data_IF_017230678797
#
_entry.id   IF_017230678797
#
_cell.length_a   1.000
_cell.length_b   1.000
_cell.length_c   1.000
_cell.angle_alpha   90.00
_cell.angle_beta   90.00
_cell.angle_gamma   90.00
#
_symmetry.space_group_name_H-M   'P 1'
#
loop_
_entity.id
_entity.type
_entity.pdbx_description
1 polymer ?
#
# COMPACT_ATOMS: atom_id res chain seq x y z
N UNK A 1 68.62 3.32 12.07
CA UNK A 1 67.39 3.85 11.03
C UNK A 1 66.32 3.09 11.15
N UNK A 2 65.72 4.42 12.82
CA UNK A 2 64.10 4.50 12.76
C UNK A 2 63.50 5.23 12.27
N UNK A 3 62.57 5.05 11.81
CA UNK A 3 61.98 6.15 10.57
C UNK A 3 60.23 5.55 10.47
N UNK A 4 59.49 6.46 11.85
CA UNK A 4 58.29 6.93 11.65
C UNK A 4 57.66 6.56 10.04
N UNK A 5 56.22 5.91 9.89
CA UNK A 5 55.15 6.65 9.52
C UNK A 5 53.73 5.71 9.90
N UNK A 6 53.08 6.58 11.09
CA UNK A 6 51.92 6.55 11.06
C UNK A 6 51.06 6.88 9.99
N UNK A 7 50.47 6.58 8.99
CA UNK A 7 49.30 7.47 8.65
C UNK A 7 48.27 6.26 7.61
N UNK A 8 47.44 5.86 8.52
CA UNK A 8 46.22 4.95 8.06
C UNK A 8 45.68 4.91 8.62
N UNK A 9 44.73 6.68 9.06
CA UNK A 9 43.91 7.26 9.49
C UNK A 9 42.89 7.19 8.28
N UNK A 10 41.94 6.18 8.02
CA UNK A 10 40.60 6.22 6.85
C UNK A 10 39.98 7.11 7.41
N UNK A 11 39.84 8.23 6.55
CA UNK A 11 38.78 9.19 6.36
C UNK A 11 37.51 8.87 6.42
N UNK A 12 37.19 8.68 7.75
CA UNK A 12 35.96 8.30 8.20
C UNK A 12 35.19 9.96 8.18
N UNK A 13 35.03 10.01 6.94
CA UNK A 13 34.23 11.52 6.69
C UNK A 13 34.04 11.26 5.25
N UNK A 14 32.88 9.91 4.69
CA UNK A 14 31.90 9.98 3.54
C UNK A 14 31.15 10.74 3.93
N UNK A 15 30.89 11.85 4.43
CA UNK A 15 29.68 13.30 4.62
C UNK A 15 28.88 12.72 2.94
N UNK A 16 27.95 11.98 3.12
CA UNK A 16 27.38 12.30 2.00
C UNK A 16 26.92 13.10 1.27
N UNK A 17 27.61 13.94 0.08
CA UNK A 17 27.31 15.35 -0.33
C UNK A 17 25.77 14.74 -1.50
N UNK A 18 24.79 15.59 -0.56
CA UNK A 18 23.56 15.48 -0.85
C UNK A 18 23.73 16.77 -2.94
N UNK A 19 23.50 15.87 -3.55
CA UNK A 19 23.59 17.29 -4.67
C UNK A 19 22.21 18.13 -4.51
N UNK A 20 22.53 19.83 -4.78
CA UNK A 20 21.86 20.56 -4.84
C UNK A 20 20.30 20.51 -5.62
N UNK A 21 19.35 20.52 -5.33
CA UNK A 21 18.27 20.42 -5.66
C UNK A 21 17.96 21.45 -6.96
N UNK A 22 17.55 21.26 -7.99
CA UNK A 22 17.59 22.11 -8.95
C UNK A 22 16.43 22.07 -9.04
N UNK A 23 15.49 23.31 -10.13
CA UNK A 23 14.42 23.95 -10.18
C UNK A 23 13.73 22.50 -11.23
N UNK A 24 14.31 22.01 -12.26
CA UNK A 24 13.92 21.09 -12.83
C UNK A 24 13.33 19.15 -12.08
N UNK A 25 13.82 19.24 -10.60
CA UNK A 25 14.14 18.17 -9.99
C UNK A 25 12.74 18.84 -9.29
N UNK A 26 12.38 19.62 -8.55
CA UNK A 26 10.95 20.69 -7.85
C UNK A 26 9.95 20.28 -9.05
N UNK A 27 10.11 20.53 -10.24
CA UNK A 27 9.38 20.81 -11.40
C UNK A 27 8.82 18.88 -11.34
N UNK A 28 9.74 18.34 -11.74
CA UNK A 28 9.36 16.59 -11.75
C UNK A 28 8.60 16.22 -10.31
N UNK A 29 9.06 16.39 -8.75
CA UNK A 29 8.32 15.87 -8.10
C UNK A 29 7.31 16.17 -8.13
N UNK A 30 6.99 17.81 -7.88
CA UNK A 30 5.67 18.53 -7.89
C UNK A 30 4.78 17.80 -9.02
N UNK A 31 5.14 17.58 -10.07
CA UNK A 31 4.01 16.80 -11.17
C UNK A 31 4.01 15.70 -10.98
N UNK A 32 5.28 14.61 -10.38
CA UNK A 32 4.74 13.51 -9.60
C UNK A 32 3.98 13.32 -8.66
N UNK A 33 3.62 14.44 -7.78
CA UNK A 33 2.91 14.50 -6.64
C UNK A 33 1.62 14.43 -6.96
N UNK A 34 1.63 15.67 -8.16
CA UNK A 34 -0.16 15.64 -8.81
C UNK A 34 -0.53 14.63 -9.78
N UNK A 35 -0.01 13.95 -10.09
CA UNK A 35 -0.18 12.84 -10.64
C UNK A 35 -0.17 11.11 -9.60
N UNK A 36 0.75 11.54 -8.58
CA UNK A 36 0.27 10.09 -7.35
C UNK A 36 -1.00 10.30 -6.69
N UNK A 37 -1.77 12.17 -7.15
CA UNK A 37 -2.84 12.66 -6.25
C UNK A 37 -3.85 12.35 -6.51
N UNK A 38 -4.82 12.74 -8.31
CA UNK A 38 -5.74 13.00 -8.40
C UNK A 38 -5.61 11.99 -9.71
N UNK A 39 -4.84 11.35 -10.58
CA UNK A 39 -4.88 10.91 -11.98
C UNK A 39 -4.85 8.90 -11.26
N UNK A 40 -3.99 9.43 -10.30
CA UNK A 40 -3.65 7.98 -9.83
C UNK A 40 -5.35 7.20 -8.77
N UNK A 41 -5.97 8.12 -7.88
CA UNK A 41 -7.14 8.02 -7.64
C UNK A 41 -8.18 7.77 -8.33
N UNK A 42 -7.89 8.32 -9.28
CA UNK A 42 -9.37 7.66 -10.40
C UNK A 42 -8.95 6.28 -11.25
N UNK A 43 -7.98 5.88 -11.32
CA UNK A 43 -7.02 4.63 -11.58
C UNK A 43 -7.80 3.56 -10.30
N UNK A 44 -7.36 4.23 -9.19
CA UNK A 44 -7.55 2.75 -7.93
C UNK A 44 -8.91 3.28 -7.54
N UNK A 45 -9.75 4.27 -7.41
CA UNK A 45 -11.02 4.35 -7.16
C UNK A 45 -12.27 4.06 -8.16
N UNK A 46 -11.92 4.96 -9.01
CA UNK A 46 -12.87 5.70 -9.97
C UNK A 46 -13.21 3.99 -11.13
N UNK A 47 -12.18 3.35 -11.04
CA UNK A 47 -12.40 1.87 -11.67
C UNK A 47 -13.05 0.99 -10.38
N UNK A 48 -12.72 0.58 -9.32
CA UNK A 48 -12.55 0.04 -8.67
C UNK A 48 -14.68 0.14 -8.39
N UNK A 49 -15.02 1.48 -8.43
CA UNK A 49 -16.73 1.72 -8.38
C UNK A 49 -17.29 1.69 -9.67
N UNK A 50 -16.83 1.39 -10.62
CA UNK A 50 -17.37 0.56 -12.07
C UNK A 50 -17.42 -0.27 -11.64
N UNK A 51 -16.47 -1.21 -11.41
CA UNK A 51 -16.69 -2.81 -11.57
C UNK A 51 -17.26 -3.04 -10.15
N UNK A 52 -17.44 -2.74 -8.90
CA UNK A 52 -17.86 -3.26 -7.96
C UNK A 52 -18.96 -2.62 -7.55
N UNK A 53 -19.92 -1.58 -8.90
CA UNK A 53 -21.36 -1.12 -9.09
C UNK A 53 -22.43 -2.63 -8.46
N UNK A 54 -22.40 -3.39 -9.20
CA UNK A 54 -23.50 -4.21 -8.75
C UNK A 54 -23.02 -4.71 -7.01
N UNK A 55 -22.53 -4.92 -6.89
CA UNK A 55 -21.96 -5.14 -5.45
C UNK A 55 -22.48 -4.70 -3.93
N UNK A 56 -22.08 -3.30 -4.66
CA UNK A 56 -22.46 -1.42 -3.94
C UNK A 56 -23.61 -1.62 -3.61
N UNK A 57 -24.27 -1.55 -4.89
CA UNK A 57 -25.75 -1.49 -4.57
C UNK A 57 -26.31 -2.22 -3.75
N UNK A 58 -26.11 -3.07 -3.34
CA UNK A 58 -26.26 -4.37 -2.15
C UNK A 58 -25.98 -3.91 -0.82
N UNK A 59 -24.59 -3.35 -0.84
CA UNK A 59 -24.20 -2.81 0.39
C UNK A 59 -24.91 -1.45 1.46
N UNK A 60 -25.62 -1.86 2.14
CA UNK A 60 -26.26 -0.97 3.02
C UNK A 60 -25.93 0.41 3.30
N UNK A 61 -24.41 0.23 3.78
CA UNK A 61 -23.77 1.42 4.23
C UNK A 61 -23.37 2.58 2.59
N UNK A 62 -23.38 2.03 1.72
CA UNK A 62 -23.27 3.04 0.51
C UNK A 62 -24.63 3.11 0.02
N UNK A 63 -25.71 3.38 0.61
CA UNK A 63 -26.79 3.36 0.79
C UNK A 63 -27.94 4.34 1.01
N UNK A 64 -26.76 4.49 2.52
CA UNK A 64 -27.18 5.62 3.38
C UNK A 64 -25.92 6.53 2.30
N UNK A 65 -26.61 7.82 2.23
CA UNK A 65 -25.98 9.09 1.34
C UNK A 65 -25.19 9.82 2.24
N UNK A 66 -24.30 9.03 2.93
CA UNK A 66 -23.22 9.82 3.68
C UNK A 66 -21.90 10.20 3.58
N UNK A 67 -21.33 11.00 4.40
CA UNK A 67 -20.00 11.33 3.68
C UNK A 67 -18.97 10.32 3.42
N UNK A 68 -19.49 9.12 3.56
CA UNK A 68 -18.24 8.00 3.48
C UNK A 68 -18.64 7.29 2.10
N UNK A 69 -19.71 7.68 1.30
CA UNK A 69 -19.72 6.94 -0.21
C UNK A 69 -20.58 6.72 -1.17
N UNK A 70 -20.95 7.25 -2.01
CA UNK A 70 -22.05 7.26 -2.96
C UNK A 70 -21.82 6.23 -3.96
N UNK A 71 -23.11 5.92 -4.56
CA UNK A 71 -22.82 4.66 -5.33
C UNK A 71 -22.66 5.38 -6.88
N UNK A 72 -21.76 5.14 -7.70
CA UNK A 72 -21.62 5.68 -9.04
C UNK A 72 -22.90 5.33 -10.05
N UNK A 73 -23.10 6.53 -10.61
CA UNK A 73 -24.26 6.01 -11.34
C UNK A 73 -23.83 5.45 -12.71
N UNK A 74 -24.08 4.55 -13.95
CA UNK A 74 -23.93 4.33 -14.54
C UNK A 74 -23.63 4.85 -15.94
N UNK A 75 -24.59 6.08 -16.10
CA UNK A 75 -23.99 7.37 -17.35
C UNK A 75 -22.49 8.06 -17.13
N UNK A 76 -21.84 7.47 -15.71
CA UNK A 76 -20.98 8.48 -15.36
C UNK A 76 -19.63 7.13 -15.81
N UNK A 77 -19.81 5.21 -15.87
CA UNK A 77 -19.08 4.53 -15.86
C UNK A 77 -17.89 4.85 -17.44
N UNK A 78 -18.54 4.76 -18.92
CA UNK A 78 -17.72 5.12 -19.28
C UNK A 78 -16.48 6.61 -19.37
N UNK A 79 -17.43 7.77 -18.48
CA UNK A 79 -16.13 8.62 -18.89
C UNK A 79 -15.12 8.82 -17.47
N UNK A 80 -15.78 7.88 -16.84
CA UNK A 80 -14.51 7.53 -15.36
C UNK A 80 -13.49 6.53 -16.02
N UNK A 81 -13.52 5.48 -16.48
CA UNK A 81 -13.28 4.51 -17.50
C UNK A 81 -12.16 4.96 -18.44
N UNK A 82 -13.02 6.05 -18.98
CA UNK A 82 -11.83 6.44 -20.07
C UNK A 82 -11.18 7.58 -19.35
N UNK A 83 -11.38 8.18 -18.28
CA UNK A 83 -10.22 9.03 -17.66
C UNK A 83 -8.95 7.97 -17.15
N UNK A 84 -9.82 7.67 -16.08
CA UNK A 84 -8.69 6.17 -15.68
C UNK A 84 -7.74 5.88 -16.70
N UNK A 85 -8.16 5.54 -18.22
CA UNK A 85 -7.05 5.17 -19.37
C UNK A 85 -5.96 6.33 -19.32
N UNK A 86 -6.63 7.70 -19.60
CA UNK A 86 -5.52 8.87 -19.82
C UNK A 86 -4.78 8.72 -18.47
N UNK A 87 -5.03 8.86 -17.57
CA UNK A 87 -4.59 8.86 -16.04
C UNK A 87 -3.12 7.66 -16.02
N UNK A 88 -3.92 6.58 -16.37
CA UNK A 88 -3.11 5.72 -16.56
C UNK A 88 -1.55 5.54 -17.63
N UNK A 89 -2.09 6.58 -18.85
CA UNK A 89 -1.26 7.11 -19.62
C UNK A 89 -0.55 7.94 -19.33
N UNK A 90 -0.85 8.77 -18.79
CA UNK A 90 0.04 9.86 -17.65
C UNK A 90 0.73 9.42 -16.64
N UNK A 91 0.82 8.39 -16.08
CA UNK A 91 1.51 7.99 -15.39
C UNK A 91 2.60 6.59 -15.78
N UNK A 92 2.20 6.33 -16.79
CA UNK A 92 2.86 5.59 -17.55
C UNK A 92 3.92 6.00 -18.04
N UNK A 93 4.13 7.11 -18.60
CA UNK A 93 4.81 8.04 -19.51
C UNK A 93 5.74 9.65 -19.05
N UNK A 94 5.14 9.24 -17.51
CA UNK A 94 5.96 10.29 -16.74
C UNK A 94 7.22 9.19 -15.50
N UNK A 95 6.93 7.49 -16.74
CA UNK A 95 7.84 6.72 -15.73
C UNK A 95 8.56 5.96 -17.02
N UNK A 96 9.15 5.34 -16.31
CA UNK A 96 10.42 4.47 -17.87
C UNK A 96 9.61 3.45 -17.50
N UNK A 97 8.54 2.48 -16.48
CA UNK A 97 7.88 1.61 -16.27
C UNK A 97 6.95 1.27 -17.08
N UNK A 98 6.87 1.40 -18.79
CA UNK A 98 5.58 1.57 -19.76
C UNK A 98 5.35 -0.07 -19.86
N UNK A 99 6.35 -1.17 -19.61
CA UNK A 99 5.97 -2.83 -19.83
C UNK A 99 5.52 -3.06 -18.87
N UNK A 100 5.93 -3.06 -17.21
CA UNK A 100 5.56 -3.54 -16.01
C UNK A 100 3.92 -3.71 -15.99
N UNK A 101 2.80 -2.52 -16.35
CA UNK A 101 1.08 -2.61 -16.17
C UNK A 101 0.86 -3.00 -17.11
N UNK A 102 1.57 -3.82 -18.14
CA UNK A 102 0.36 -4.21 -19.28
C UNK A 102 0.02 -5.29 -18.83
N UNK A 103 0.37 -6.24 -18.27
CA UNK A 103 -0.14 -7.67 -17.95
C UNK A 103 -1.20 -7.75 -16.49
N UNK A 104 -2.35 -7.18 -17.58
CA UNK A 104 -3.65 -7.33 -16.82
C UNK A 104 -4.36 -8.56 -16.56
N UNK A 105 -3.70 -9.68 -15.73
CA UNK A 105 -4.48 -11.20 -15.39
C UNK A 105 -5.82 -11.06 -14.94
N UNK A 106 -6.36 -11.88 -14.57
CA UNK A 106 -7.85 -11.86 -13.31
C UNK A 106 -7.75 -12.50 -12.02
N UNK A 107 -6.31 -12.04 -11.79
CA UNK A 107 -6.26 -12.38 -10.34
C UNK A 107 -6.60 -12.02 -9.29
N UNK A 108 -7.44 -11.07 -9.75
CA UNK A 108 -8.31 -9.69 -8.71
C UNK A 108 -10.05 -10.30 -8.23
N UNK A 109 -9.48 -11.75 -8.39
CA UNK A 109 -10.38 -12.88 -7.73
C UNK A 109 -10.70 -13.71 -6.50
N UNK A 110 -8.89 -13.51 -6.27
CA UNK A 110 -8.42 -14.23 -5.00
C UNK A 110 -8.24 -13.28 -4.17
N UNK A 111 -8.83 -13.80 -3.11
CA UNK A 111 -9.43 -13.15 -1.82
C UNK A 111 -7.50 -12.62 -1.05
N UNK A 112 -6.67 -13.28 -1.24
CA UNK A 112 -5.26 -12.38 -0.44
C UNK A 112 -5.09 -11.89 -1.47
N UNK A 113 -4.84 -11.80 -2.85
CA UNK A 113 -4.34 -10.96 -3.84
C UNK A 113 -4.63 -9.85 -4.00
N UNK A 114 -5.83 -9.42 -3.23
CA UNK A 114 -6.18 -8.31 -3.66
C UNK A 114 -5.74 -7.52 -2.55
N UNK A 115 -5.38 -7.47 -1.41
CA UNK A 115 -4.68 -7.24 0.01
C UNK A 115 -3.56 -6.91 -0.77
N UNK A 116 -2.30 -7.92 -1.50
CA UNK A 116 -1.32 -7.97 -1.67
C UNK A 116 -1.41 -6.82 -2.84
N UNK A 117 -2.11 -6.63 -3.88
CA UNK A 117 -2.26 -6.16 -4.88
C UNK A 117 -2.26 -4.47 -4.44
N UNK A 118 -3.20 -4.13 -3.58
CA UNK A 118 -3.20 -2.96 -2.42
C UNK A 118 -1.79 -2.32 -2.56
N UNK A 119 -0.89 -3.44 -1.93
CA UNK A 119 0.63 -2.79 -1.15
C UNK A 119 1.33 -2.79 -2.21
N UNK A 120 0.95 -3.58 -3.35
CA UNK A 120 1.95 -3.50 -4.63
C UNK A 120 1.57 -2.60 -5.57
N UNK A 121 0.75 -1.62 -5.84
CA UNK A 121 0.73 -0.25 -6.17
C UNK A 121 1.11 0.76 -5.41
N UNK A 122 1.41 0.84 -3.95
CA UNK A 122 1.73 1.83 -2.86
C UNK A 122 2.90 1.34 -2.66
N UNK A 123 3.61 0.44 -3.23
CA UNK A 123 5.42 0.22 -3.70
C UNK A 123 6.05 0.22 -5.28
N UNK A 124 4.62 0.49 -6.03
CA UNK A 124 5.36 0.71 -7.30
C UNK A 124 5.36 2.51 -7.61
N UNK A 125 4.88 2.98 -6.81
CA UNK A 125 3.86 4.38 -6.66
C UNK A 125 5.22 5.28 -5.75
N UNK A 126 5.67 4.23 -4.77
CA UNK A 126 6.91 4.43 -3.84
C UNK A 126 8.18 4.53 -5.11
N UNK A 127 8.74 3.36 -5.86
CA UNK A 127 8.98 3.33 -6.77
C UNK A 127 9.40 3.99 -7.37
N UNK A 128 8.61 4.86 -8.13
CA UNK A 128 8.37 5.20 -9.14
C UNK A 128 9.05 6.46 -9.00
N UNK A 129 8.67 7.18 -7.44
CA UNK A 129 9.15 8.04 -7.15
C UNK A 129 10.73 8.06 -6.75
N UNK A 130 10.94 6.84 -6.33
CA UNK A 130 12.22 6.83 -5.99
C UNK A 130 13.49 6.88 -7.07
N UNK A 131 12.67 6.43 -8.66
CA UNK A 131 13.68 5.93 -9.48
C UNK A 131 13.68 7.60 -10.48
N UNK A 132 12.31 8.02 -10.23
CA UNK A 132 12.17 9.58 -11.02
C UNK A 132 13.67 10.24 -10.29
N UNK A 133 14.04 10.42 -9.11
CA UNK A 133 14.93 11.05 -8.00
C UNK A 133 16.26 10.60 -9.18
N UNK A 134 16.55 10.26 -9.83
CA UNK A 134 17.86 9.17 -10.67
C UNK A 134 18.52 8.60 -9.82
N UNK A 135 17.80 7.87 -8.73
CA UNK A 135 18.14 6.68 -8.11
C UNK A 135 18.30 5.16 -9.12
N UNK A 136 19.12 4.19 -8.92
CA UNK A 136 18.55 2.89 -9.48
C UNK A 136 18.08 1.73 -8.56
N UNK A 137 17.18 1.41 -8.17
CA UNK A 137 16.80 0.26 -8.04
C UNK A 137 16.97 -0.91 -7.46
N UNK A 138 18.14 -1.79 -8.34
CA UNK A 138 18.96 -2.57 -8.92
C UNK A 138 20.37 -2.51 -8.39
N UNK A 139 20.92 -1.43 -8.49
CA UNK A 139 22.33 -1.16 -8.17
C UNK A 139 23.01 -0.57 -7.02
N UNK A 140 21.94 0.37 -6.54
CA UNK A 140 21.80 1.13 -5.42
C UNK A 140 22.66 0.10 -4.20
N UNK A 141 23.75 0.58 -3.98
CA UNK A 141 24.30 -0.20 -2.96
C UNK A 141 23.72 0.62 -1.26
N UNK A 142 23.14 1.65 -1.48
CA UNK A 142 22.23 1.82 -0.21
C UNK A 142 20.93 1.38 -0.10
N UNK A 143 20.91 0.45 0.34
CA UNK A 143 19.37 -0.69 0.60
C UNK A 143 18.73 0.40 1.65
N UNK A 144 19.25 0.92 2.46
CA UNK A 144 18.35 1.96 3.26
C UNK A 144 17.32 2.73 2.57
N UNK A 145 17.46 3.21 1.54
CA UNK A 145 15.76 4.02 1.31
C UNK A 145 14.88 3.00 0.45
N UNK A 146 15.66 1.32 0.04
CA UNK A 146 14.38 0.88 -0.36
C UNK A 146 13.57 0.00 0.34
N UNK A 147 13.98 -0.09 1.70
CA UNK A 147 13.59 0.06 3.30
C UNK A 147 12.10 0.48 2.86
N UNK A 148 12.10 1.80 2.73
CA UNK A 148 10.56 2.22 2.84
C UNK A 148 9.64 2.48 1.71
N UNK A 149 10.11 1.38 0.59
CA UNK A 149 8.97 1.11 -0.45
C UNK A 149 8.05 -0.25 0.44
N UNK A 150 9.40 -0.99 1.01
CA UNK A 150 8.59 -2.67 1.53
C UNK A 150 7.75 -2.02 2.79
N UNK A 151 7.87 -1.21 3.69
CA UNK A 151 7.36 -0.73 4.42
C UNK A 151 6.11 -0.08 4.13
N UNK A 152 5.95 0.28 3.25
CA UNK A 152 4.64 0.97 2.64
C UNK A 152 3.62 -0.33 2.26
N UNK A 153 4.60 -0.82 1.32
CA UNK A 153 3.55 -1.89 0.74
C UNK A 153 3.32 -3.08 1.45
N UNK A 154 4.15 -3.64 3.04
CA UNK A 154 3.33 -3.98 3.93
C UNK A 154 2.53 -3.62 4.71
N UNK A 155 2.35 -2.23 5.11
CA UNK A 155 1.21 -1.02 5.76
C UNK A 155 0.30 -1.26 5.10
N UNK A 156 0.10 -0.90 3.47
CA UNK A 156 -0.88 -0.92 3.21
C UNK A 156 -1.51 -2.45 2.48
N UNK A 157 -0.44 -3.47 2.78
CA UNK A 157 -1.67 -4.81 3.00
C UNK A 157 -2.25 -4.94 4.07
N UNK A 158 -1.54 -4.98 4.94
CA UNK A 158 -1.81 -5.10 6.38
C UNK A 158 -3.17 -4.48 6.87
N UNK A 159 -3.35 -2.89 6.47
CA UNK A 159 -4.78 -2.22 6.95
C UNK A 159 -5.62 -2.53 6.08
N UNK A 160 -5.79 -3.20 4.92
CA UNK A 160 -6.44 -3.04 3.67
C UNK A 160 -7.02 -4.90 4.45
N UNK A 161 -6.01 -5.86 4.23
CA UNK A 161 -6.74 -6.97 5.00
C UNK A 161 -7.42 -6.73 6.61
N UNK A 162 -6.75 -5.78 7.37
CA UNK A 162 -8.28 -5.57 8.83
C UNK A 162 -8.67 -4.77 8.34
N UNK A 163 -9.27 -3.57 7.10
CA UNK A 163 -10.41 -3.43 7.00
C UNK A 163 -11.61 -4.78 6.84
N UNK A 164 -10.86 -5.46 6.04
CA UNK A 164 -11.94 -6.21 5.42
C UNK A 164 -12.46 -7.10 6.48
N UNK A 165 -11.47 -7.56 7.38
CA UNK A 165 -11.34 -8.09 8.63
C UNK A 165 -12.59 -7.79 9.27
N UNK A 166 -12.85 -5.85 9.32
CA UNK A 166 -13.76 -4.91 10.48
C UNK A 166 -15.46 -4.96 9.43
N UNK A 167 -14.88 -5.46 7.94
CA UNK A 167 -15.88 -5.49 7.31
C UNK A 167 -16.70 -6.76 6.72
N UNK A 168 -16.32 -7.74 7.42
CA UNK A 168 -17.05 -8.74 7.54
C UNK A 168 -18.34 -9.03 7.22
N UNK A 169 -19.38 -8.55 8.05
CA UNK A 169 -20.89 -8.82 7.70
C UNK A 169 -21.24 -7.65 6.87
N UNK A 170 -20.80 -6.81 6.87
CA UNK A 170 -21.34 -5.93 5.28
C UNK A 170 -20.91 -6.97 4.26
N UNK A 171 -19.53 -7.28 4.03
CA UNK A 171 -19.30 -7.99 3.22
C UNK A 171 -20.02 -9.03 2.81
N UNK A 172 -19.99 -9.93 3.68
CA UNK A 172 -20.79 -11.27 3.68
C UNK A 172 -22.68 -11.07 3.10
N UNK A 173 -23.42 -9.99 3.66
CA UNK A 173 -24.52 -9.96 3.35
C UNK A 173 -24.52 -9.25 1.71
N UNK A 174 -23.54 -8.30 1.92
CA UNK A 174 -23.11 -7.76 0.04
C UNK A 174 -23.18 -9.05 -0.89
N UNK A 175 -22.44 -9.90 -0.35
CA UNK A 175 -21.82 -11.36 -1.34
C UNK A 175 -20.65 -11.09 -1.63
N UNK A 176 -19.64 -10.14 -1.20
CA UNK A 176 -18.14 -10.28 -1.57
C UNK A 176 -17.44 -11.17 -1.03
N UNK A 177 -16.43 -11.68 -1.64
CA UNK A 177 -15.28 -12.72 -1.60
C UNK A 177 -13.90 -11.74 -1.43
N UNK A 178 -13.90 -11.08 -0.25
CA UNK A 178 -13.03 -11.14 0.67
C UNK A 178 -11.58 -11.95 1.12
N UNK A 179 -10.85 -11.78 2.15
CA UNK A 179 -10.05 -12.31 2.46
C UNK A 179 -10.84 -12.27 3.73
N UNK A 180 -11.79 -11.64 4.29
CA UNK A 180 -12.15 -11.85 5.41
C UNK A 180 -13.63 -12.94 5.12
N UNK A 181 -14.23 -12.55 4.15
CA UNK A 181 -15.49 -13.41 3.90
C UNK A 181 -15.00 -14.93 3.98
N UNK A 182 -13.75 -14.91 3.15
CA UNK A 182 -13.44 -16.55 2.77
C UNK A 182 -12.36 -17.38 3.08
N UNK A 183 -11.35 -16.79 4.21
CA UNK A 183 -10.68 -17.32 5.19
C UNK A 183 -10.83 -17.08 6.44
N UNK A 184 -11.84 -16.57 6.88
CA UNK A 184 -11.89 -15.56 8.21
C UNK A 184 -11.56 -14.70 9.03
N UNK A 185 -12.20 -14.10 9.82
CA UNK A 185 -12.12 -12.71 10.56
C UNK A 185 -10.28 -12.80 11.01
N UNK A 186 -10.27 -14.41 11.72
CA UNK A 186 -8.89 -14.96 12.74
C UNK A 186 -7.94 -14.74 11.62
N UNK A 187 -8.08 -15.57 10.64
CA UNK A 187 -6.76 -15.48 9.87
C UNK A 187 -6.10 -14.26 9.34
N UNK A 188 -7.51 -13.51 8.66
CA UNK A 188 -7.12 -11.95 7.81
C UNK A 188 -6.86 -11.10 9.48
N UNK A 189 -6.97 -10.92 10.35
CA UNK A 189 -6.34 -9.82 11.53
C UNK A 189 -4.57 -10.66 11.28
N UNK A 190 -4.53 -11.27 11.73
CA UNK A 190 -3.37 -12.49 12.06
C UNK A 190 -2.63 -12.02 10.35
N UNK A 191 -3.03 -12.38 9.29
CA UNK A 191 -2.27 -11.66 8.16
C UNK A 191 -1.86 -10.56 8.48
N UNK A 192 -2.62 -9.54 8.59
CA UNK A 192 -2.75 -8.10 8.80
C UNK A 192 -1.16 -7.83 9.40
N UNK A 193 -1.21 -8.51 11.06
CA UNK A 193 -0.36 -8.43 11.70
C UNK A 193 0.98 -8.91 11.28
N UNK A 194 1.17 -9.86 10.83
CA UNK A 194 2.15 -10.58 9.99
C UNK A 194 2.72 -9.58 9.07
N UNK A 195 2.33 -9.10 8.29
CA UNK A 195 2.03 -7.56 7.10
C UNK A 195 2.90 -6.53 8.30
N UNK A 196 2.28 -6.20 9.27
CA UNK A 196 3.06 -5.02 10.11
C UNK A 196 4.71 -5.48 10.51
N UNK A 197 4.39 -6.60 11.28
CA UNK A 197 5.92 -7.38 11.67
C UNK A 197 6.87 -7.33 10.21
N UNK A 198 6.40 -7.57 9.20
CA UNK A 198 7.18 -7.93 8.16
C UNK A 198 7.74 -6.03 7.70
N UNK A 199 6.48 -5.25 8.04
CA UNK A 199 6.79 -3.92 7.60
C UNK A 199 8.00 -3.43 8.85
N UNK A 200 7.43 -3.31 9.87
CA UNK A 200 8.99 -3.52 11.00
C UNK A 200 9.94 -3.47 10.86
N UNK A 201 9.97 -4.70 10.25
CA UNK A 201 11.39 -5.69 9.89
C UNK A 201 12.19 -5.20 8.51
N UNK A 202 11.49 -4.25 7.99
CA UNK A 202 12.02 -3.66 6.52
C UNK A 202 12.95 -2.56 6.87
N UNK A 203 12.69 -1.95 7.53
CA UNK A 203 13.45 -0.26 8.44
C UNK A 203 14.70 -0.97 9.21
N UNK A 204 15.52 -0.19 9.00
CA UNK A 204 16.79 0.26 10.11
C UNK A 204 16.00 0.34 11.67
N UNK A 205 16.89 -0.93 12.52
CA UNK A 205 16.52 -0.68 13.78
C UNK A 205 17.29 0.67 14.38
N UNK A 206 16.55 1.33 15.23
CA UNK A 206 16.75 2.66 15.78
C UNK A 206 16.52 4.14 14.87
N UNK A 207 15.97 3.64 13.71
CA UNK A 207 15.14 5.16 12.92
C UNK A 207 13.79 5.54 13.78
N UNK A 208 13.40 6.59 13.45
CA UNK A 208 12.34 7.08 13.86
C UNK A 208 11.17 6.29 13.00
N UNK A 209 11.29 6.09 12.17
CA UNK A 209 10.27 5.22 11.00
C UNK A 209 10.15 3.95 11.94
N UNK A 210 11.30 3.01 12.19
CA UNK A 210 11.25 2.06 13.32
C UNK A 210 10.35 2.24 14.20
N UNK A 211 10.34 3.04 15.15
CA UNK A 211 9.71 3.46 16.46
C UNK A 211 7.96 3.38 15.74
N UNK A 212 8.37 4.05 14.78
CA UNK A 212 6.29 4.18 14.54
C UNK A 212 5.91 2.85 13.99
N UNK A 213 6.80 1.95 13.05
CA UNK A 213 6.54 0.72 13.07
C UNK A 213 6.36 -0.01 14.00
N UNK A 214 7.01 -0.30 14.89
CA UNK A 214 7.04 -0.68 16.22
C UNK A 214 5.32 -0.80 17.05
N UNK A 215 5.20 0.53 16.33
CA UNK A 215 3.65 1.21 17.92
C UNK A 215 3.04 0.21 16.49
N UNK A 216 2.73 0.11 15.16
CA UNK A 216 2.15 0.08 14.50
C UNK A 216 1.58 -1.51 14.89
N UNK A 217 3.19 -2.56 14.51
CA UNK A 217 2.55 -3.40 14.53
C UNK A 217 1.87 -4.04 16.05
N UNK A 218 2.29 -3.19 17.40
CA UNK A 218 1.67 -3.53 18.31
C UNK A 218 0.23 -3.13 18.90
N UNK A 219 -0.52 -2.31 17.71
CA UNK A 219 -1.80 -2.16 17.64
C UNK A 219 -2.46 -3.22 16.59
N UNK A 220 -2.00 -3.70 15.67
CA UNK A 220 -2.32 -4.79 14.78
C UNK A 220 -2.40 -5.68 15.73
N UNK A 221 -1.14 -6.27 16.74
CA UNK A 221 -1.71 -7.32 17.74
C UNK A 221 -2.56 -7.07 18.42
N UNK A 222 -2.78 -6.31 19.16
CA UNK A 222 -3.75 -5.99 19.95
C UNK A 222 -5.08 -6.38 19.13
N UNK A 223 -5.56 -5.83 18.28
CA UNK A 223 -6.64 -5.50 17.51
C UNK A 223 -6.90 -7.14 16.98
N UNK A 224 -5.95 -7.76 16.75
CA UNK A 224 -6.11 -9.35 16.26
C UNK A 224 -6.49 -10.15 17.72
N UNK A 225 -5.98 -9.49 18.62
CA UNK A 225 -6.24 -10.35 20.00
C UNK A 225 -7.75 -10.16 20.60
N UNK A 226 -7.82 -8.65 20.13
CA UNK A 226 -8.94 -7.71 20.90
C UNK A 226 -10.65 -8.72 19.71
N UNK A 227 -10.10 -8.96 18.15
CA UNK A 227 -10.85 -9.97 17.49
C UNK A 227 -10.91 -11.46 18.21
N UNK A 228 -10.20 -12.40 17.97
CA UNK A 228 -9.88 -13.68 18.88
C UNK A 228 -11.16 -13.40 20.14
N UNK A 229 -10.82 -12.96 21.11
CA UNK A 229 -11.56 -12.48 22.05
C UNK A 229 -12.96 -12.33 22.15
N UNK A 230 -13.34 -11.44 20.88
CA UNK A 230 -14.79 -10.91 20.53
C UNK A 230 -15.31 -12.38 19.99
N UNK A 231 -14.98 -13.16 19.13
CA UNK A 231 -15.09 -14.58 17.88
C UNK A 231 -14.94 -15.61 19.26
N UNK A 232 -14.16 -15.33 20.37
CA UNK A 232 -14.82 -16.77 21.30
C UNK A 232 -15.61 -16.65 22.54
N UNK A 233 -16.18 -14.97 22.68
CA UNK A 233 -17.25 -14.62 23.33
C UNK A 233 -18.64 -14.82 22.73
N UNK A 234 -18.20 -14.52 21.57
CA UNK A 234 -19.37 -15.02 20.54
C UNK A 234 -19.83 -16.67 20.06
N UNK A 235 -18.63 -17.25 20.43
CA UNK A 235 -19.25 -18.62 20.34
C UNK A 235 -19.67 -19.32 21.52
N UNK A 236 -18.96 -19.07 22.20
CA UNK A 236 -19.72 -19.30 23.80
C UNK A 236 -21.14 -18.49 23.97
N UNK A 237 -21.74 -17.70 23.48
CA UNK A 237 -23.07 -16.92 23.57
C UNK A 237 -24.27 -18.41 22.69
N UNK A 238 -23.46 -18.39 21.40
CA UNK A 238 -24.43 -19.24 20.44
C UNK A 238 -24.47 -20.81 20.63
N UNK A 239 -24.10 -21.43 21.70
CA UNK A 239 -24.45 -22.62 22.73
C UNK A 239 -24.45 -24.05 21.66
N UNK A 240 -23.06 -24.70 20.83
CA UNK A 240 -23.10 -25.77 20.04
C UNK A 240 -22.27 -26.18 21.38
#
# INVERSE_FOLDING_TARGET
MIWLHLSTTRNLNSSSKTRPVTLPDILATSFQILCLSFPLCIIVFGVNDVYDYASDKRNVRKLQDTLEGGILEPKYHTFVLSSAQYASYLVLTSSTLKDILSHRSNYQKLPVLDSISNGVIVWLCWALGYISNGRNLLLGRENASASKGWLLAFCTTGIHALGAAADIEADTIAGQRTIATVLGVRFTSTFSSVCYILAMKSVEHRSIVWIYSVLGARIHQTLTVGIETTLQLGADRTGT
#
